data_IF_850186142247
#
_entry.id   IF_850186142247
#
_cell.length_a   1.000
_cell.length_b   1.000
_cell.length_c   1.000
_cell.angle_alpha   90.00
_cell.angle_beta   90.00
_cell.angle_gamma   90.00
#
_symmetry.space_group_name_H-M   'P 1'
#
loop_
_entity.id
_entity.type
_entity.pdbx_description
1 polymer ?
#
# COMPACT_ATOMS: atom_id res chain seq x y z
N UNK A 1 -7.10 -22.33 32.41
CA UNK A 1 -6.08 -21.72 31.77
C UNK A 1 -5.90 -20.73 30.05
N UNK A 2 -5.55 -19.96 30.23
CA UNK A 2 -6.19 -19.32 28.69
C UNK A 2 -6.36 -17.74 28.75
N UNK A 3 -5.22 -16.81 29.56
CA UNK A 3 -5.48 -15.52 29.59
C UNK A 3 -5.10 -14.58 28.68
N UNK A 4 -3.82 -15.07 28.18
CA UNK A 4 -2.96 -14.37 26.85
C UNK A 4 -2.61 -15.21 25.91
N UNK A 5 -3.86 -14.77 24.99
CA UNK A 5 -3.25 -15.20 23.51
C UNK A 5 -2.48 -13.75 23.37
N UNK A 6 -1.23 -13.83 23.39
CA UNK A 6 -0.33 -12.97 22.83
C UNK A 6 -1.17 -11.72 21.80
N UNK A 7 -1.17 -10.74 21.97
CA UNK A 7 -1.52 -9.57 20.93
C UNK A 7 -0.58 -9.61 19.44
N UNK A 8 -0.68 -9.97 19.12
CA UNK A 8 0.49 -10.12 17.61
C UNK A 8 0.48 -8.39 17.11
N UNK A 9 -0.67 -7.50 16.93
CA UNK A 9 -0.96 -6.68 16.14
C UNK A 9 -1.13 -6.81 14.96
N UNK A 10 -1.09 -5.40 14.19
CA UNK A 10 -1.10 -5.47 12.48
C UNK A 10 0.06 -6.29 12.14
N UNK A 11 0.69 -7.32 11.17
CA UNK A 11 1.82 -7.87 10.13
C UNK A 11 1.50 -7.19 9.34
N UNK A 12 2.38 -6.40 8.73
CA UNK A 12 2.54 -6.54 7.33
C UNK A 12 3.71 -7.43 6.34
N UNK A 13 3.09 -7.94 5.92
CA UNK A 13 4.23 -9.24 4.92
C UNK A 13 5.17 -8.47 3.38
N UNK A 14 4.88 -7.82 2.90
CA UNK A 14 5.86 -6.86 1.93
C UNK A 14 5.41 -5.05 1.95
N UNK A 15 6.38 -4.29 2.81
CA UNK A 15 6.57 -3.15 2.54
C UNK A 15 7.16 -2.11 1.74
N UNK A 16 7.65 -2.99 1.12
CA UNK A 16 8.23 -2.18 -0.60
C UNK A 16 7.39 -2.14 -1.05
N UNK A 17 7.70 -0.56 -1.40
CA UNK A 17 6.83 0.22 -2.25
C UNK A 17 7.58 1.05 -3.36
N UNK A 18 7.09 0.86 -4.69
CA UNK A 18 8.20 0.79 -5.86
C UNK A 18 7.81 2.30 -6.30
N UNK A 19 6.55 3.04 -5.71
CA UNK A 19 6.02 4.19 -5.87
C UNK A 19 7.50 5.27 -5.56
N UNK A 20 7.66 5.08 -4.31
CA UNK A 20 8.81 6.16 -4.03
C UNK A 20 10.26 6.33 -4.93
N UNK A 21 10.63 4.91 -5.20
CA UNK A 21 11.55 5.25 -6.52
C UNK A 21 11.14 5.82 -7.98
N UNK A 22 9.40 5.26 -8.00
CA UNK A 22 9.32 5.97 -9.19
C UNK A 22 9.41 7.57 -9.37
N UNK A 23 8.98 8.29 -7.77
CA UNK A 23 9.21 9.63 -7.74
C UNK A 23 10.73 10.12 -7.73
N UNK A 24 11.48 9.71 -7.16
CA UNK A 24 12.46 9.81 -7.32
C UNK A 24 12.85 9.89 -8.75
N UNK A 25 12.89 8.88 -9.11
CA UNK A 25 13.70 9.04 -10.82
C UNK A 25 12.57 10.03 -11.93
N UNK A 26 11.31 10.27 -11.43
CA UNK A 26 10.87 11.02 -12.58
C UNK A 26 10.76 12.52 -11.90
N UNK A 27 11.12 12.87 -10.41
CA UNK A 27 11.61 14.17 -10.04
C UNK A 27 13.36 14.33 -11.00
N UNK A 28 14.32 13.35 -10.78
CA UNK A 28 15.48 13.80 -12.07
C UNK A 28 15.21 14.16 -13.14
N UNK A 29 14.38 13.28 -13.74
CA UNK A 29 13.95 13.47 -14.92
C UNK A 29 13.13 14.93 -15.36
N UNK A 30 12.55 15.40 -14.62
CA UNK A 30 11.60 16.81 -14.79
C UNK A 30 12.76 17.58 -14.54
N UNK A 31 14.05 17.63 -13.49
CA UNK A 31 15.16 18.57 -13.66
C UNK A 31 15.86 18.24 -15.47
N UNK A 32 15.61 17.32 -15.86
CA UNK A 32 16.81 17.40 -17.12
C UNK A 32 15.20 18.03 -18.50
N UNK A 33 14.51 17.73 -18.38
CA UNK A 33 13.47 17.92 -19.16
C UNK A 33 12.71 19.73 -19.74
N UNK A 34 12.23 20.02 -20.07
CA UNK A 34 11.88 21.20 -20.96
C UNK A 34 10.26 21.25 -21.79
N UNK A 35 9.90 22.62 -21.49
CA UNK A 35 8.49 22.82 -21.96
C UNK A 35 7.37 21.91 -21.72
N UNK A 36 6.41 21.18 -22.58
CA UNK A 36 4.98 20.47 -21.96
C UNK A 36 5.46 19.73 -21.60
N UNK A 37 6.63 18.83 -22.03
CA UNK A 37 7.44 17.55 -21.78
C UNK A 37 7.54 17.61 -20.11
N UNK A 38 7.69 18.99 -19.39
CA UNK A 38 8.09 18.77 -18.21
C UNK A 38 6.67 19.31 -17.21
N UNK A 39 5.63 19.64 -17.93
CA UNK A 39 4.70 20.40 -17.47
C UNK A 39 4.16 18.94 -17.24
N UNK A 40 3.98 17.76 -18.16
CA UNK A 40 3.84 16.33 -18.04
C UNK A 40 4.32 15.41 -16.73
N UNK A 41 5.62 15.13 -16.99
CA UNK A 41 5.98 14.66 -15.79
C UNK A 41 5.82 15.37 -14.46
N UNK A 42 5.58 16.88 -14.43
CA UNK A 42 5.03 17.23 -12.99
C UNK A 42 3.97 16.96 -12.10
N UNK A 43 3.04 16.95 -13.60
CA UNK A 43 1.82 16.12 -13.05
C UNK A 43 1.33 14.58 -12.83
N UNK A 44 2.57 13.90 -13.61
CA UNK A 44 2.53 12.45 -13.55
C UNK A 44 3.28 12.33 -11.87
N UNK A 45 4.16 13.14 -11.55
CA UNK A 45 4.68 13.57 -10.12
C UNK A 45 3.89 13.73 -8.47
N UNK A 46 2.52 14.42 -9.71
CA UNK A 46 1.75 14.80 -8.55
C UNK A 46 0.56 14.00 -8.54
N UNK A 47 0.28 12.87 -9.27
CA UNK A 47 -0.51 12.02 -9.48
C UNK A 47 0.12 10.49 -8.34
N UNK A 48 1.77 10.68 -8.68
CA UNK A 48 1.90 9.35 -7.73
C UNK A 48 2.06 9.83 -6.64
N UNK A 49 2.44 11.14 -5.87
CA UNK A 49 2.53 11.53 -4.65
C UNK A 49 1.01 11.84 -3.56
N UNK A 50 -0.18 11.92 -4.58
CA UNK A 50 -1.34 11.93 -4.20
C UNK A 50 -1.61 10.60 -3.98
N UNK A 51 -1.31 9.42 -4.55
CA UNK A 51 -1.40 7.79 -4.45
C UNK A 51 -0.73 7.41 -3.26
N UNK A 52 0.32 7.69 -3.06
CA UNK A 52 1.53 7.64 -2.12
C UNK A 52 1.16 8.14 -0.50
N UNK A 53 0.77 9.41 -0.37
CA UNK A 53 -0.44 9.95 0.79
C UNK A 53 -1.45 9.04 1.30
N UNK A 54 -2.17 8.50 -0.02
CA UNK A 54 -3.61 8.00 0.51
C UNK A 54 -3.34 6.58 1.02
N UNK A 55 -2.56 5.78 0.07
CA UNK A 55 -1.28 4.50 0.71
C UNK A 55 -1.24 4.51 2.27
N UNK A 56 -0.60 5.37 2.42
CA UNK A 56 0.15 5.58 3.61
C UNK A 56 -0.50 5.89 4.70
N UNK A 57 -1.92 6.68 4.89
CA UNK A 57 -3.26 6.79 5.61
C UNK A 57 -3.96 5.64 5.68
N UNK A 58 -4.08 4.70 4.86
CA UNK A 58 -4.56 3.71 4.96
C UNK A 58 -3.37 2.50 6.02
N UNK A 59 -2.41 3.11 5.28
CA UNK A 59 -1.70 1.94 6.29
C UNK A 59 -1.54 3.04 7.81
N UNK A 60 -1.34 3.59 7.99
CA UNK A 60 -1.49 4.48 9.39
C UNK A 60 -2.77 3.74 10.31
N UNK A 61 -4.13 4.07 9.32
CA UNK A 61 -5.10 3.27 9.86
C UNK A 61 -4.99 1.91 10.55
N UNK A 62 -4.47 1.02 9.50
CA UNK A 62 -4.62 -0.19 9.46
C UNK A 62 -3.35 -0.55 10.88
N UNK A 63 -1.86 0.31 10.74
CA UNK A 63 -1.42 -0.29 12.00
C UNK A 63 -1.93 0.60 13.58
N UNK A 64 -2.78 1.69 13.54
CA UNK A 64 -3.31 1.91 14.64
C UNK A 64 -5.24 1.00 15.00
N UNK A 65 -5.22 0.21 14.35
CA UNK A 65 -6.84 -0.17 14.38
C UNK A 65 -7.18 -1.13 16.04
N UNK A 66 -6.35 -1.75 16.41
CA UNK A 66 -6.06 -2.43 17.57
C UNK A 66 -6.41 -3.92 17.31
N UNK A 67 -6.75 -4.32 16.17
CA UNK A 67 -6.96 -5.40 15.67
C UNK A 67 -5.93 -6.20 15.26
N UNK A 68 -5.73 -7.63 16.01
CA UNK A 68 -4.81 -8.51 15.16
C UNK A 68 -5.10 -9.12 14.11
N UNK A 69 -3.91 -8.72 12.66
CA UNK A 69 -4.68 -9.05 11.37
C UNK A 69 -3.01 -9.20 11.26
N UNK A 70 -2.98 -9.81 9.84
CA UNK A 70 -2.11 -10.18 8.43
C UNK A 70 -2.27 -9.17 7.31
N UNK A 71 -1.47 -8.68 6.92
CA UNK A 71 -1.55 -7.68 5.68
C UNK A 71 -0.24 -7.99 4.90
N UNK A 72 -0.79 -8.13 3.82
CA UNK A 72 -0.63 -8.50 2.38
C UNK A 72 -0.27 -7.29 1.36
N UNK A 73 0.25 -6.37 1.38
CA UNK A 73 -0.26 -5.20 0.03
C UNK A 73 0.75 -5.45 -0.95
N UNK A 74 0.31 -4.71 -2.36
CA UNK A 74 0.94 -4.93 -3.42
C UNK A 74 1.07 -5.91 -4.55
N UNK A 75 0.09 -7.03 -4.00
CA UNK A 75 -0.01 -8.43 -4.63
C UNK A 75 -0.84 -7.90 -6.38
N UNK A 76 -0.22 -9.28 -6.93
CA UNK A 76 -0.54 -9.28 -8.35
C UNK A 76 -0.73 -11.06 -8.64
N UNK A 77 -2.42 -11.15 -8.60
CA UNK A 77 -2.73 -12.32 -8.49
C UNK A 77 -3.51 -12.47 -10.37
N UNK A 78 -2.52 -13.84 -10.85
CA UNK A 78 -3.19 -13.91 -12.19
C UNK A 78 -3.99 -16.08 -11.83
N UNK A 79 -5.05 -15.93 -12.85
CA UNK A 79 -5.96 -16.94 -12.78
C UNK A 79 -6.42 -16.96 -14.04
N UNK A 80 -6.42 -18.14 -14.94
CA UNK A 80 -7.26 -18.28 -16.23
C UNK A 80 -6.62 -17.42 -17.02
N UNK A 81 -5.43 -16.74 -17.08
CA UNK A 81 -4.88 -15.70 -17.74
C UNK A 81 -5.31 -14.41 -17.58
N UNK A 82 -6.38 -14.15 -16.50
CA UNK A 82 -6.68 -13.05 -15.84
C UNK A 82 -5.69 -12.22 -14.59
N UNK A 83 -5.35 -11.43 -14.82
CA UNK A 83 -4.48 -10.71 -13.47
C UNK A 83 -4.90 -9.54 -13.07
N UNK A 84 -5.00 -9.21 -11.88
CA UNK A 84 -5.92 -8.81 -10.79
C UNK A 84 -4.61 -8.21 -10.18
N UNK A 85 -4.70 -6.74 -9.93
CA UNK A 85 -3.61 -6.26 -8.68
C UNK A 85 -4.42 -5.82 -7.42
N UNK A 86 -3.59 -6.14 -6.18
CA UNK A 86 -4.71 -6.07 -5.20
C UNK A 86 -3.60 -5.01 -4.23
N UNK A 87 -4.47 -3.80 -3.97
CA UNK A 87 -3.53 -2.35 -3.27
C UNK A 87 -3.34 -3.74 -1.45
N UNK A 88 -3.96 -4.04 -1.11
CA UNK A 88 -4.47 -4.58 0.27
C UNK A 88 -5.29 -6.05 0.36
N UNK A 89 -4.76 -6.63 1.11
CA UNK A 89 -5.35 -8.47 1.42
C UNK A 89 -5.38 -8.30 3.05
N UNK A 90 -6.19 -8.53 3.67
CA UNK A 90 -6.10 -8.69 4.83
C UNK A 90 -6.76 -9.61 5.24
N UNK A 91 -5.85 -10.39 6.37
CA UNK A 91 -6.16 -11.26 6.55
C UNK A 91 -6.66 -11.00 8.61
N UNK A 92 -7.81 -11.21 9.17
CA UNK A 92 -8.44 -11.15 10.28
C UNK A 92 -8.65 -12.90 11.06
N UNK A 93 -8.70 -12.93 12.52
CA UNK A 93 -9.48 -14.45 13.03
C UNK A 93 -10.57 -13.60 13.07
N UNK A 94 -11.52 -14.92 12.73
CA UNK A 94 -12.76 -15.24 12.99
C UNK A 94 -13.01 -14.23 14.01
N UNK A 95 -13.92 -13.34 13.90
CA UNK A 95 -14.85 -12.19 14.54
C UNK A 95 -16.27 -13.40 14.99
N UNK A 96 -16.01 -14.24 15.36
CA UNK A 96 -17.78 -14.99 16.13
C UNK A 96 -18.41 -13.57 16.94
N UNK A 97 -19.42 -13.05 16.53
CA UNK A 97 -20.22 -12.32 16.99
C UNK A 97 -21.20 -13.01 17.19
N UNK A 98 -21.73 -13.35 18.86
CA UNK A 98 -22.64 -14.28 18.70
C UNK A 98 -23.74 -13.65 18.71
N UNK A 99 -24.70 -13.55 17.98
CA UNK A 99 -26.23 -12.86 18.07
C UNK A 99 -26.92 -13.40 18.80
#
# INVERSE_FOLDING_TARGET
MGLFTKKIGPVFLKEDSDAKKFIEDMTELSKKASGDLKNEIEKQIKYANAGLVGENNIIFELKNSGIDMYILHDIYLEVDGKGAQIDFMIFTKKASVCY
#
